data_IF_671741311869
#
_entry.id   IF_671741311869
#
_cell.length_a   1.000
_cell.length_b   1.000
_cell.length_c   1.000
_cell.angle_alpha   90.00
_cell.angle_beta   90.00
_cell.angle_gamma   90.00
#
_symmetry.space_group_name_H-M   'P 1'
#
loop_
_entity.id
_entity.type
_entity.pdbx_description
1 polymer ?
#
# COMPACT_ATOMS: atom_id res chain seq x y z
N UNK A 1 5.04 -0.51 1.67
CA UNK A 1 5.50 -1.72 0.88
C UNK A 1 4.64 -2.18 0.19
N UNK A 2 4.30 -2.08 -1.68
CA UNK A 2 3.71 -2.05 -2.02
C UNK A 2 3.95 -3.86 -2.79
N UNK A 3 3.29 -4.62 -2.02
CA UNK A 3 3.23 -5.71 -2.32
C UNK A 3 2.28 -6.55 -1.81
N UNK A 4 0.82 -6.42 -1.85
CA UNK A 4 -0.17 -6.23 -1.78
C UNK A 4 -1.00 -5.85 -2.45
N UNK A 5 -2.43 -5.82 -2.38
CA UNK A 5 -4.14 -5.36 -3.30
C UNK A 5 -4.21 -3.91 -2.47
N UNK A 6 -3.10 -3.10 -2.34
CA UNK A 6 -2.88 -2.06 -1.13
C UNK A 6 -3.91 -1.02 -1.31
N UNK A 7 -4.44 -0.84 -2.38
CA UNK A 7 -5.42 0.35 -2.91
C UNK A 7 -6.85 -0.15 -2.17
N UNK A 8 -6.91 -0.88 -2.07
CA UNK A 8 -8.33 -1.35 -1.42
C UNK A 8 -8.28 -1.70 0.03
N UNK A 9 -7.33 -2.34 0.83
CA UNK A 9 -6.84 -2.84 2.01
C UNK A 9 -6.55 -1.84 2.95
N UNK A 10 -7.65 -1.92 4.25
CA UNK A 10 -7.19 -1.19 5.13
C UNK A 10 -6.29 -1.61 5.76
N UNK A 11 -5.67 -0.16 6.68
CA UNK A 11 -4.38 -0.38 7.34
C UNK A 11 -3.91 -1.78 8.20
N UNK A 12 -5.24 -1.91 9.02
CA UNK A 12 -4.56 -3.30 9.90
C UNK A 12 -4.13 -4.30 8.78
N UNK A 13 -4.95 -4.67 7.64
CA UNK A 13 -4.60 -5.36 6.86
C UNK A 13 -3.09 -5.42 5.92
N UNK A 14 -2.87 -4.19 5.50
CA UNK A 14 -1.10 -4.07 5.24
C UNK A 14 -0.39 -4.44 5.91
N UNK A 15 -0.75 -4.24 7.17
CA UNK A 15 0.28 -4.87 8.64
C UNK A 15 0.33 -6.36 8.66
N UNK A 16 -0.76 -7.03 9.09
CA UNK A 16 -1.16 -7.96 8.99
C UNK A 16 -0.47 -9.01 7.65
N UNK A 17 0.07 -8.71 6.27
CA UNK A 17 0.07 -8.99 5.40
C UNK A 17 1.72 -8.61 5.52
N UNK A 18 2.78 -7.84 6.24
CA UNK A 18 3.79 -7.10 6.29
C UNK A 18 4.66 -8.25 7.63
N UNK A 19 3.70 -8.66 8.64
CA UNK A 19 3.97 -9.57 9.53
C UNK A 19 3.93 -10.66 8.83
N UNK A 20 2.76 -11.34 7.68
CA UNK A 20 3.02 -12.91 7.74
C UNK A 20 3.95 -12.89 6.79
N UNK A 21 4.31 -12.25 6.06
CA UNK A 21 5.62 -12.13 5.07
C UNK A 21 6.94 -11.41 5.68
N UNK A 22 7.43 -11.67 7.15
CA UNK A 22 7.95 -10.85 7.21
C UNK A 22 9.40 -11.49 7.19
N UNK A 23 9.64 -12.90 6.70
CA UNK A 23 10.69 -13.91 6.59
C UNK A 23 11.52 -13.53 5.07
N UNK A 24 10.43 -13.18 4.22
CA UNK A 24 10.58 -12.68 2.48
C UNK A 24 11.39 -11.39 2.82
N UNK A 25 11.11 -10.35 3.67
CA UNK A 25 11.62 -8.83 3.62
C UNK A 25 13.17 -9.15 4.50
N UNK A 26 13.04 -10.24 5.62
CA UNK A 26 14.12 -10.13 6.08
C UNK A 26 15.33 -10.69 5.37
N UNK A 27 14.93 -11.45 4.54
CA UNK A 27 15.70 -12.37 3.32
C UNK A 27 16.25 -11.24 2.10
N UNK A 28 14.97 -11.11 1.66
CA UNK A 28 15.57 -9.73 0.50
C UNK A 28 16.29 -8.74 1.14
N UNK A 29 16.43 -8.48 2.51
CA UNK A 29 17.25 -7.25 3.03
C UNK A 29 18.83 -8.02 2.85
N UNK A 30 18.76 -8.78 3.42
CA UNK A 30 19.94 -9.76 3.60
C UNK A 30 20.48 -10.23 2.77
N UNK A 31 20.11 -10.80 1.86
CA UNK A 31 20.52 -11.55 0.40
C UNK A 31 19.52 -11.13 -1.09
N UNK A 32 19.91 -9.60 -1.30
CA UNK A 32 19.40 -9.33 -2.19
C UNK A 32 19.47 -10.25 -3.67
N UNK A 33 20.00 -10.78 -3.77
CA UNK A 33 20.86 -11.19 -5.12
C UNK A 33 20.92 -12.74 -5.02
N UNK A 34 21.45 -13.27 -4.05
CA UNK A 34 21.47 -14.77 -4.05
C UNK A 34 20.41 -15.48 -2.90
N UNK A 35 19.41 -14.38 -2.32
CA UNK A 35 18.08 -15.28 -1.70
C UNK A 35 16.82 -15.60 -2.35
N UNK A 36 15.99 -15.63 -1.87
CA UNK A 36 14.70 -16.28 -2.60
C UNK A 36 13.82 -14.67 -3.62
N UNK A 37 14.07 -13.63 -2.89
CA UNK A 37 13.96 -12.38 -4.25
C UNK A 37 12.63 -12.17 -4.42
N UNK A 38 12.01 -12.34 -3.38
CA UNK A 38 10.23 -11.71 -3.15
C UNK A 38 10.49 -10.38 -3.43
N UNK A 39 11.13 -9.34 -3.34
CA UNK A 39 11.20 -7.93 -3.60
C UNK A 39 11.33 -7.76 -4.86
N UNK A 40 12.24 -8.63 -6.04
CA UNK A 40 11.85 -8.54 -7.22
C UNK A 40 10.25 -8.50 -7.80
N UNK A 41 9.71 -9.43 -7.45
CA UNK A 41 8.21 -9.48 -7.55
C UNK A 41 7.21 -8.38 -7.54
N UNK A 42 7.42 -7.29 -6.18
CA UNK A 42 6.58 -6.31 -6.07
C UNK A 42 6.08 -5.46 -6.78
N UNK A 43 5.68 -4.72 -6.80
CA UNK A 43 5.04 -3.51 -7.76
C UNK A 43 6.11 -2.55 -8.17
N UNK A 44 7.19 -2.05 -6.69
CA UNK A 44 7.89 -1.42 -6.91
C UNK A 44 9.01 -1.78 -6.88
N UNK A 45 9.80 -2.07 -7.08
CA UNK A 45 10.78 -3.32 -6.69
C UNK A 45 12.16 -2.83 -5.77
N UNK A 46 12.30 -1.61 -6.35
CA UNK A 46 13.97 -1.22 -5.93
C UNK A 46 13.12 -0.08 -4.35
N UNK A 47 11.98 0.23 -4.66
CA UNK A 47 11.48 1.01 -3.51
C UNK A 47 11.05 0.10 -2.55
N UNK A 48 10.82 -1.23 -2.67
CA UNK A 48 10.69 -2.34 -1.51
C UNK A 48 11.57 -2.77 -1.12
N UNK A 49 12.81 -3.10 -1.73
CA UNK A 49 14.13 -3.55 -1.23
C UNK A 49 14.58 -2.69 0.36
N UNK A 50 14.67 -1.20 -0.88
CA UNK A 50 15.16 -0.18 0.56
C UNK A 50 14.06 -0.24 1.53
N UNK A 51 13.28 -0.16 1.69
CA UNK A 51 12.15 -0.78 2.74
C UNK A 51 12.34 -1.81 3.38
N UNK A 52 12.48 -2.89 2.90
CA UNK A 52 13.25 -3.96 3.76
C UNK A 52 14.39 -3.99 4.42
N UNK A 53 15.55 -3.11 3.48
CA UNK A 53 16.60 -2.81 4.52
C UNK A 53 16.06 -1.53 5.59
N UNK A 54 15.18 -1.08 5.66
CA UNK A 54 14.94 -0.28 6.89
C UNK A 54 14.40 -0.39 7.88
N UNK A 55 13.28 -1.36 7.79
CA UNK A 55 12.35 -2.87 8.37
C UNK A 55 13.31 -3.18 9.43
N UNK A 56 14.38 -4.16 8.42
CA UNK A 56 15.29 -5.12 9.31
C UNK A 56 16.32 -4.25 9.76
N UNK A 57 16.86 -3.23 9.60
CA UNK A 57 17.52 -1.88 10.21
C UNK A 57 16.57 -1.84 11.79
N UNK A 58 15.33 -0.98 11.57
CA UNK A 58 14.90 -1.05 12.78
C UNK A 58 14.39 -2.12 13.37
N UNK A 59 13.97 -2.99 13.16
CA UNK A 59 13.74 -4.46 14.01
C UNK A 59 15.26 -5.14 14.62
N UNK A 60 15.95 -4.87 13.72
CA UNK A 60 17.31 -5.23 14.51
C UNK A 60 18.14 -4.19 15.24
N UNK A 61 17.69 -2.82 15.93
CA UNK A 61 18.82 -2.06 16.17
C UNK A 61 17.85 -1.98 18.06
N UNK A 62 19.50 -2.33 18.32
CA UNK A 62 19.63 -2.52 20.12
C UNK A 62 19.58 -0.77 20.64
N UNK A 63 19.07 -0.37 21.56
CA UNK A 63 18.69 0.90 22.30
C UNK A 63 20.29 0.62 22.90
N UNK A 64 20.59 1.71 22.94
CA UNK A 64 22.63 2.25 23.24
C UNK A 64 22.11 2.01 24.82
N UNK A 65 20.94 2.57 25.40
CA UNK A 65 21.43 2.86 26.89
C UNK A 65 20.68 0.91 28.02
N UNK A 66 19.95 0.72 26.92
CA UNK A 66 19.30 -0.88 27.48
C UNK A 66 19.92 -1.95 26.92
N UNK A 67 20.35 -2.02 25.77
CA UNK A 67 21.17 -3.09 25.09
C UNK A 67 20.07 -4.10 24.70
N UNK A 68 18.38 -3.68 24.43
CA UNK A 68 17.30 -4.27 24.27
C UNK A 68 17.01 -4.17 23.05
N UNK A 69 16.48 -4.59 22.21
CA UNK A 69 15.70 -4.23 20.57
C UNK A 69 14.41 -3.81 21.09
N UNK A 70 14.94 -2.48 20.30
CA UNK A 70 13.97 -1.34 20.37
C UNK A 70 13.67 -0.68 19.21
N UNK A 71 12.51 -0.96 18.17
CA UNK A 71 12.51 -0.67 17.29
C UNK A 71 11.60 0.91 17.24
N UNK A 72 11.58 1.41 18.17
CA UNK A 72 10.93 2.42 18.47
C UNK A 72 11.92 3.40 18.55
N UNK A 73 12.97 3.32 19.20
CA UNK A 73 14.35 4.19 18.94
C UNK A 73 14.91 4.35 17.67
N UNK A 74 14.37 3.62 16.63
CA UNK A 74 15.43 3.72 15.62
C UNK A 74 15.04 4.83 14.60
N UNK A 75 16.08 5.48 14.66
CA UNK A 75 16.45 6.61 13.58
C UNK A 75 16.29 6.14 12.14
N UNK A 76 14.69 6.56 11.68
CA UNK A 76 15.11 6.33 10.13
C UNK A 76 14.74 7.15 9.38
N UNK A 77 15.61 7.05 8.06
CA UNK A 77 15.77 8.53 6.99
C UNK A 77 14.80 7.77 5.72
N UNK A 78 14.18 6.28 5.67
CA UNK A 78 12.90 5.95 4.73
C UNK A 78 11.82 6.93 4.72
N UNK A 79 11.81 7.35 3.75
CA UNK A 79 10.77 8.46 2.91
C UNK A 79 9.47 7.47 3.02
N UNK A 80 8.04 8.32 3.77
CA UNK A 80 6.99 7.35 3.72
C UNK A 80 5.98 8.06 2.79
N UNK A 81 5.57 7.33 1.53
CA UNK A 81 4.87 7.65 0.52
C UNK A 81 3.33 7.70 1.41
N UNK A 82 2.61 9.35 0.84
CA UNK A 82 1.12 9.09 1.38
C UNK A 82 0.73 10.03 0.11
N UNK A 83 -0.16 9.18 -0.63
CA UNK A 83 -0.83 9.50 -2.17
C UNK A 83 -2.12 9.47 -1.82
N UNK A 84 -3.50 10.47 -2.04
CA UNK A 84 -4.91 10.10 -2.41
C UNK A 84 -5.19 9.66 -3.70
N UNK A 85 -6.33 9.04 -3.44
CA UNK A 85 -6.74 8.34 -4.56
C UNK A 85 -7.23 9.13 -5.65
N UNK A 86 -6.92 9.34 -7.09
CA UNK A 86 -6.76 10.31 -7.48
C UNK A 86 -7.82 11.93 -7.16
N UNK A 87 -6.32 12.90 -6.69
CA UNK A 87 -6.49 13.85 -6.51
C UNK A 87 -7.40 14.84 -7.27
N UNK A 88 -7.44 14.53 -8.52
CA UNK A 88 -8.26 15.39 -9.17
C UNK A 88 -9.53 15.75 -9.20
N UNK A 89 -10.59 14.37 -9.32
CA UNK A 89 -11.88 13.96 -8.66
C UNK A 89 -11.80 14.42 -7.34
N UNK A 90 -10.90 14.48 -6.64
CA UNK A 90 -11.46 14.80 -5.25
C UNK A 90 -11.04 15.93 -5.17
N UNK A 91 -10.54 17.09 -6.16
CA UNK A 91 -10.46 18.92 -5.77
C UNK A 91 -12.13 18.75 -6.57
N UNK A 92 -12.86 18.30 -7.43
CA UNK A 92 -13.86 18.42 -8.53
C UNK A 92 -15.03 17.74 -7.27
N UNK A 93 -15.10 16.77 -6.48
CA UNK A 93 -15.96 16.59 -5.55
C UNK A 93 -15.90 17.49 -4.58
N UNK A 94 -14.76 18.30 -3.91
CA UNK A 94 -15.11 19.04 -2.56
C UNK A 94 -15.37 20.50 -3.50
N UNK A 95 -15.03 20.82 -4.43
CA UNK A 95 -15.75 21.88 -5.20
C UNK A 95 -17.50 21.69 -5.75
N UNK A 96 -17.95 20.84 -6.28
CA UNK A 96 -18.98 20.89 -6.39
C UNK A 96 -19.83 20.00 -5.27
N UNK A 97 -19.07 19.71 -4.05
CA UNK A 97 -19.84 19.28 -2.93
C UNK A 97 -20.65 18.10 -3.42
N UNK A 98 -20.25 17.44 -4.26
CA UNK A 98 -20.89 15.96 -4.63
C UNK A 98 -20.74 14.71 -3.82
N UNK A 99 -21.37 14.11 -2.61
CA UNK A 99 -21.14 13.54 -1.61
C UNK A 99 -21.00 11.75 -2.61
N UNK A 100 -21.74 11.78 -3.73
CA UNK A 100 -21.46 10.44 -4.23
C UNK A 100 -19.80 10.66 -4.50
N UNK A 101 -19.69 11.34 -5.73
CA UNK A 101 -18.27 11.62 -5.84
C UNK A 101 -17.29 11.40 -4.78
N UNK A 102 -17.36 11.90 -3.62
CA UNK A 102 -17.04 12.31 -2.50
C UNK A 102 -16.57 10.86 -1.53
N UNK A 103 -17.79 9.86 -1.89
CA UNK A 103 -17.53 8.65 -0.79
C UNK A 103 -15.94 7.60 -2.32
N UNK A 104 -16.70 8.02 -3.60
CA UNK A 104 -15.92 7.38 -4.50
C UNK A 104 -14.40 7.30 -4.81
N UNK A 105 -13.85 8.96 -3.90
CA UNK A 105 -12.49 8.93 -3.98
C UNK A 105 -11.93 9.78 -2.54
N UNK A 106 -12.76 8.38 -1.22
CA UNK A 106 -12.50 8.45 -0.10
C UNK A 106 -12.34 9.78 0.36
N UNK A 107 -13.06 10.76 0.22
CA UNK A 107 -13.10 12.36 0.92
C UNK A 107 -14.37 11.94 2.07
N UNK A 108 -14.95 11.32 1.79
CA UNK A 108 -16.08 10.80 3.05
C UNK A 108 -15.05 9.49 4.08
N UNK A 109 -15.52 9.75 5.08
CA UNK A 109 -15.16 8.65 6.09
C UNK A 109 -15.48 7.11 6.03
N UNK A 110 -14.93 6.64 5.67
CA UNK A 110 -15.06 5.01 5.47
C UNK A 110 -13.80 3.86 6.24
N UNK A 111 -14.34 2.69 6.14
CA UNK A 111 -13.75 1.65 7.06
C UNK A 111 -12.50 1.27 5.81
N UNK A 112 -12.83 1.24 4.72
CA UNK A 112 -12.17 0.52 3.79
C UNK A 112 -11.57 1.49 2.63
N UNK A 113 -10.47 1.76 1.81
CA UNK A 113 -9.94 2.96 1.13
C UNK A 113 -11.36 2.63 -0.14
N UNK A 114 -11.91 3.33 -1.06
CA UNK A 114 -12.44 3.44 -2.09
C UNK A 114 -11.58 3.59 -3.26
N UNK A 115 -12.04 3.44 -4.64
CA UNK A 115 -11.58 2.86 -5.63
C UNK A 115 -12.11 3.45 -6.97
N UNK A 116 -12.20 4.65 -7.43
CA UNK A 116 -12.77 5.30 -8.23
C UNK A 116 -13.03 4.62 -9.28
N UNK A 117 -11.22 3.58 -10.00
CA UNK A 117 -11.02 3.12 -11.10
C UNK A 117 -11.72 2.08 -11.44
N UNK A 118 -12.07 1.29 -9.90
CA UNK A 118 -12.90 0.20 -9.78
C UNK A 118 -13.57 0.02 -10.38
N UNK A 119 -14.45 1.20 -9.75
CA UNK A 119 -15.91 1.69 -9.37
C UNK A 119 -16.26 2.05 -11.08
N UNK A 120 -15.01 2.29 -11.99
CA UNK A 120 -16.01 2.81 -12.75
C UNK A 120 -15.74 1.35 -14.19
N UNK A 121 -14.68 0.94 -13.90
CA UNK A 121 -14.59 -0.26 -14.67
C UNK A 121 -15.41 -1.36 -14.41
N UNK A 122 -16.31 -1.46 -13.55
CA UNK A 122 -17.62 -1.93 -13.24
C UNK A 122 -18.57 -1.64 -14.18
N UNK A 123 -18.76 -0.26 -14.02
CA UNK A 123 -20.04 0.30 -14.92
C UNK A 123 -19.57 0.34 -16.16
N UNK A 124 -18.42 0.05 -16.89
CA UNK A 124 -18.46 0.13 -18.16
C UNK A 124 -18.48 -1.68 -18.46
N UNK A 125 -17.91 -2.35 -17.07
CA UNK A 125 -18.39 -3.70 -18.11
C UNK A 125 -19.60 -4.06 -17.91
N UNK A 126 -20.06 -3.86 -16.82
CA UNK A 126 -21.68 -3.72 -16.94
C UNK A 126 -22.40 -3.68 -18.12
N UNK A 127 -21.91 -2.18 -18.72
CA UNK A 127 -22.58 -1.65 -20.06
C UNK A 127 -22.46 -2.75 -21.31
N UNK A 128 -21.15 -2.97 -21.02
CA UNK A 128 -20.33 -3.98 -22.26
C UNK A 128 -21.33 -5.22 -22.10
N UNK A 129 -21.23 -5.94 -21.19
CA UNK A 129 -22.02 -7.17 -20.98
C UNK A 129 -23.54 -7.05 -22.07
N UNK A 130 -24.19 -6.34 -21.28
CA UNK A 130 -25.95 -5.70 -21.41
C UNK A 130 -25.80 -5.88 -23.19
N UNK A 131 -24.62 -4.79 -23.70
CA UNK A 131 -24.56 -4.25 -25.33
C UNK A 131 -24.37 -5.43 -26.09
N UNK A 132 -23.70 -6.79 -25.53
CA UNK A 132 -23.81 -8.07 -26.45
C UNK A 132 -24.14 -9.10 -25.92
N UNK A 133 -25.04 -8.65 -24.94
CA UNK A 133 -26.47 -9.92 -24.78
C UNK A 133 -27.48 -9.48 -25.43
N UNK A 134 -27.74 -8.49 -26.52
CA UNK A 134 -28.88 -7.97 -27.11
C UNK A 134 -28.62 -7.60 -28.68
N UNK A 135 -27.35 -8.89 -29.30
CA UNK A 135 -26.80 -8.90 -30.37
C UNK A 135 -27.07 -10.76 -30.55
#
# INVERSE_FOLDING_TARGET
>A
MAAYDSGRSANFEREAFTDKYLDEVLDSADKPFDGRGWWREQEEPWQTLACCRELAAALRHRNPHTGELDPADYVSFFPVHQDGSCNGLQHYAAMGRDERGAVSVSLRDCERPRDVYGDVAEVVGEAYLSLTVLL
#
